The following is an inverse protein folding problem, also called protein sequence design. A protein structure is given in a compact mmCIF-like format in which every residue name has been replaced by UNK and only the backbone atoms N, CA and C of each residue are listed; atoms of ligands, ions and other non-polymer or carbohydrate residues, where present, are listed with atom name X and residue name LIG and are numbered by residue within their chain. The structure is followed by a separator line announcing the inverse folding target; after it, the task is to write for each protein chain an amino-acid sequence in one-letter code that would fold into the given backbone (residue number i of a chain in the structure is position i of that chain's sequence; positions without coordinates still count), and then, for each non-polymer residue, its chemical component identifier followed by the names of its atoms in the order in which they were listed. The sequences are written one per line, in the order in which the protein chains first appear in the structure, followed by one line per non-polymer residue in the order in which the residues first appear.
data_IF_602121314898
#
_entry.id   IF_602121314898
#
_cell.length_a   1.000
_cell.length_b   1.000
_cell.length_c   1.000
_cell.angle_alpha   90.00
_cell.angle_beta   90.00
_cell.angle_gamma   90.00
#
_symmetry.space_group_name_H-M   'P 1'
#
loop_
_entity.id
_entity.type
_entity.pdbx_description
1 polymer ?
#
# COMPACT_ATOMS: atom_id res chain seq x y z
N UNK A 1 30.32 -1.70 -12.88
CA UNK A 1 29.30 -0.80 -13.61
C UNK A 1 27.86 -1.23 -13.16
N UNK A 2 27.14 -0.64 -12.48
CA UNK A 2 26.16 -0.59 -11.45
C UNK A 2 25.60 0.44 -11.70
N UNK A 3 24.68 1.08 -12.69
CA UNK A 3 23.85 2.33 -12.55
C UNK A 3 22.60 1.98 -11.95
N UNK A 4 23.16 2.39 -10.47
CA UNK A 4 21.42 2.77 -10.09
C UNK A 4 21.39 4.23 -10.00
N UNK A 5 20.52 4.56 -11.01
CA UNK A 5 19.94 5.56 -10.85
C UNK A 5 18.47 5.41 -10.23
N UNK A 6 17.96 6.04 -9.48
CA UNK A 6 17.63 6.74 -9.75
C UNK A 6 17.38 7.84 -8.10
N UNK A 7 17.81 9.07 -8.51
CA UNK A 7 17.67 10.04 -7.03
C UNK A 7 15.95 10.98 -7.57
N UNK A 8 15.14 10.83 -6.78
CA UNK A 8 13.95 11.63 -6.18
C UNK A 8 14.06 11.89 -4.72
N UNK A 9 13.87 13.82 -4.59
CA UNK A 9 13.69 13.68 -3.46
C UNK A 9 14.35 13.18 -2.09
N UNK A 10 14.82 14.08 -1.60
CA UNK A 10 15.94 14.01 -0.15
C UNK A 10 14.96 14.12 1.30
N UNK A 11 13.76 13.74 1.03
CA UNK A 11 13.00 13.18 2.80
C UNK A 11 13.78 12.67 3.28
N UNK A 12 14.31 12.69 4.25
CA UNK A 12 14.89 11.68 5.57
C UNK A 12 13.78 10.56 6.02
N UNK A 13 13.86 9.79 5.44
CA UNK A 13 12.99 7.89 6.47
C UNK A 13 13.31 8.28 7.98
N UNK A 14 12.88 8.98 8.65
CA UNK A 14 13.52 7.91 10.04
C UNK A 14 12.33 6.56 9.97
N UNK A 15 12.53 6.28 10.97
CA UNK A 15 12.13 4.88 11.24
C UNK A 15 12.72 3.62 11.17
N UNK A 16 14.40 3.36 11.49
CA UNK A 16 14.63 2.00 11.30
C UNK A 16 13.21 1.13 12.25
N UNK A 17 12.32 0.87 11.30
CA UNK A 17 11.56 -0.43 12.25
C UNK A 17 9.86 -0.16 11.66
N UNK A 18 9.77 0.82 10.49
CA UNK A 18 8.56 1.11 10.41
C UNK A 18 8.59 0.36 8.45
N UNK A 19 7.20 0.15 8.53
CA UNK A 19 7.19 -0.96 7.00
C UNK A 19 7.06 0.26 6.09
N UNK A 20 7.78 -0.29 4.62
CA UNK A 20 7.75 1.34 3.86
C UNK A 20 6.06 1.67 3.48
N UNK A 21 6.24 2.80 3.15
CA UNK A 21 5.05 3.21 2.63
C UNK A 21 4.52 3.00 1.48
N UNK A 22 5.00 2.12 0.16
CA UNK A 22 4.50 1.31 -0.62
C UNK A 22 4.33 -0.33 -0.35
N UNK A 23 3.35 -0.65 -0.77
CA UNK A 23 3.23 -1.43 -0.72
C UNK A 23 3.58 -3.18 -2.32
N UNK A 24 4.23 -4.17 -2.13
CA UNK A 24 4.83 -4.49 -3.02
C UNK A 24 3.56 -5.94 -3.57
N UNK A 25 3.83 -5.96 -4.96
CA UNK A 25 2.78 -6.96 -5.29
C UNK A 25 3.12 -8.59 -4.43
N UNK A 26 4.29 -8.81 -4.13
CA UNK A 26 4.17 -10.35 -3.72
C UNK A 26 3.87 -10.53 -2.06
N UNK A 27 3.72 -8.89 -1.49
CA UNK A 27 2.95 -8.38 -0.03
C UNK A 27 1.35 -8.82 -0.34
N UNK A 28 0.88 -7.65 -1.09
CA UNK A 28 -0.57 -7.94 -1.58
C UNK A 28 -0.81 -9.75 -2.01
N UNK A 29 -0.13 -10.47 -2.70
CA UNK A 29 -0.65 -11.67 -2.97
C UNK A 29 -0.38 -12.58 -1.49
N UNK A 30 0.45 -12.72 -0.60
CA UNK A 30 1.09 -12.51 0.41
C UNK A 30 -0.49 -12.82 1.03
N UNK A 31 -1.14 -11.31 1.50
CA UNK A 31 -2.24 -10.92 2.03
C UNK A 31 -3.30 -10.87 1.79
N UNK A 32 -3.43 -11.48 0.32
CA UNK A 32 -4.27 -11.88 -0.10
C UNK A 32 -5.00 -13.69 -0.27
N UNK A 33 -3.93 -14.08 0.08
CA UNK A 33 -3.93 -15.71 0.67
C UNK A 33 -3.92 -15.99 1.64
N UNK A 34 -3.68 -15.14 2.88
CA UNK A 34 -3.87 -15.52 4.13
C UNK A 34 -5.40 -14.30 4.61
N UNK A 35 -6.61 -15.12 4.21
CA UNK A 35 -8.05 -14.59 4.76
C UNK A 35 -7.94 -13.94 6.10
N UNK A 36 -7.23 -14.55 7.15
CA UNK A 36 -7.32 -14.34 8.31
C UNK A 36 -7.28 -12.63 8.83
N UNK A 37 -6.12 -12.40 7.93
CA UNK A 37 -5.67 -10.90 7.69
C UNK A 37 -5.99 -9.92 7.10
N UNK A 38 -6.48 -10.18 6.22
CA UNK A 38 -7.48 -9.16 5.31
C UNK A 38 -8.87 -9.60 5.94
N UNK A 39 -9.16 -8.55 6.29
CA UNK A 39 -10.85 -8.26 6.65
C UNK A 39 -11.29 -7.34 5.98
N UNK A 40 -12.59 -8.29 5.02
CA UNK A 40 -13.10 -7.55 4.34
C UNK A 40 -14.44 -6.69 4.83
N UNK A 41 -14.13 -5.34 5.34
CA UNK A 41 -14.86 -5.14 6.45
C UNK A 41 -16.23 -4.89 5.05
N UNK A 42 -17.44 -5.58 5.08
CA UNK A 42 -18.20 -5.53 4.53
C UNK A 42 -19.46 -3.81 4.55
N UNK A 43 -19.31 -3.50 5.69
CA UNK A 43 -19.57 -2.25 5.92
C UNK A 43 -19.38 -0.78 5.77
N UNK A 44 -20.40 -0.09 4.59
CA UNK A 44 -20.20 0.93 3.88
C UNK A 44 -19.73 2.41 5.04
N UNK A 45 -19.39 1.95 6.06
CA UNK A 45 -18.90 3.27 6.74
C UNK A 45 -18.13 2.72 8.10
N UNK A 46 -18.31 1.28 8.11
CA UNK A 46 -16.89 0.92 9.73
C UNK A 46 -15.18 1.33 9.03
N UNK A 47 -15.44 2.66 10.18
CA UNK A 47 -13.81 3.36 10.31
C UNK A 47 -12.98 2.52 11.02
N UNK A 48 -11.94 2.13 9.80
CA UNK A 48 -10.41 1.07 10.49
C UNK A 48 -9.92 1.93 11.72
N UNK A 49 -8.91 1.64 12.68
CA UNK A 49 -8.84 2.64 14.00
C UNK A 49 -7.70 3.33 13.17
N UNK A 50 -6.69 3.84 13.49
CA UNK A 50 -5.78 4.82 12.86
C UNK A 50 -4.10 3.61 12.91
N UNK A 51 -4.34 2.85 14.10
CA UNK A 51 -3.29 1.89 14.48
C UNK A 51 -3.89 0.93 13.51
N UNK A 52 -4.54 0.38 12.79
CA UNK A 52 -5.14 -0.61 12.11
C UNK A 52 -4.26 -0.71 10.58
N UNK A 53 -3.34 -1.83 10.46
CA UNK A 53 -2.76 -1.76 9.09
C UNK A 53 -3.89 -1.82 7.77
N UNK A 54 -4.00 -0.59 6.90
CA UNK A 54 -4.63 -0.78 5.69
C UNK A 54 -3.33 -0.38 4.55
N UNK A 55 -3.52 -1.24 3.65
CA UNK A 55 -3.26 -0.84 2.21
C UNK A 55 -4.34 -0.39 1.03
N UNK A 56 -4.14 0.82 1.23
CA UNK A 56 -4.76 1.55 -0.64
C UNK A 56 -4.55 1.30 -1.76
N UNK A 57 -5.32 0.76 -2.45
CA UNK A 57 -5.00 0.60 -4.03
C UNK A 57 -6.18 1.00 -4.87
N UNK A 58 -6.12 1.10 -6.50
CA UNK A 58 -7.13 1.47 -7.16
C UNK A 58 -7.08 0.72 -7.94
N UNK A 59 -7.99 1.56 -9.21
CA UNK A 59 -6.83 1.07 -10.66
C UNK A 59 -5.60 1.20 -10.84
N UNK A 60 -5.40 2.05 -11.05
CA UNK A 60 -3.54 2.88 -11.52
C UNK A 60 -3.15 3.40 -10.34
N UNK A 61 -3.38 3.39 -9.22
CA UNK A 61 -2.28 4.05 -7.80
C UNK A 61 -2.70 5.09 -8.27
N UNK A 62 -3.04 6.27 -8.83
CA UNK A 62 -3.41 7.79 -8.43
C UNK A 62 -4.17 8.09 -7.33
N UNK A 63 -5.56 7.28 -7.30
CA UNK A 63 -6.44 7.54 -6.12
C UNK A 63 -5.92 7.07 -5.02
N UNK A 64 -5.07 5.86 -4.92
CA UNK A 64 -4.93 5.29 -3.74
C UNK A 64 -3.93 6.05 -2.99
N UNK A 65 -2.86 6.82 -3.90
CA UNK A 65 -1.90 7.68 -3.26
C UNK A 65 -2.23 8.92 -2.82
N UNK A 66 -3.33 9.49 -3.37
CA UNK A 66 -4.16 10.67 -2.57
C UNK A 66 -4.58 9.88 -1.11
N UNK A 67 -5.42 8.86 -1.23
CA UNK A 67 -6.30 8.49 -0.03
C UNK A 67 -5.01 8.49 1.21
N UNK A 68 -3.69 7.74 0.43
CA UNK A 68 -2.58 7.10 1.43
C UNK A 68 -2.18 8.77 2.07
N UNK A 69 -2.13 10.20 1.41
CA UNK A 69 -1.56 11.30 1.86
C UNK A 69 -2.83 11.73 2.84
N UNK A 70 -3.99 11.41 2.80
CA UNK A 70 -4.85 12.00 3.48
C UNK A 70 -5.21 11.09 4.58
N UNK A 71 -4.53 10.43 4.64
CA UNK A 71 -4.80 9.33 5.74
C UNK A 71 -3.68 9.29 7.08
N UNK A 72 -2.39 9.79 6.32
CA UNK A 72 -0.93 10.58 6.73
C UNK A 72 -1.43 11.68 7.33
N UNK A 73 -2.21 12.70 6.74
CA UNK A 73 -2.73 13.71 7.44
C UNK A 73 -3.74 14.45 8.48
N UNK A 74 -4.47 12.97 8.38
CA UNK A 74 -5.66 12.65 9.61
C UNK A 74 -4.90 12.14 10.79
N UNK A 75 -3.40 11.45 10.80
CA UNK A 75 -2.77 10.58 11.50
C UNK A 75 -2.94 9.27 11.80
N UNK A 76 -3.19 8.80 10.57
CA UNK A 76 -3.06 7.44 10.74
C UNK A 76 -1.62 6.65 10.23
N UNK A 77 -1.63 6.02 11.09
CA UNK A 77 0.56 5.12 11.65
C UNK A 77 0.60 4.42 10.55
N UNK A 78 -0.47 3.36 10.71
CA UNK A 78 -0.05 1.96 9.79
C UNK A 78 -0.77 2.18 8.26
N UNK A 79 -0.91 3.27 7.45
CA UNK A 79 -1.53 3.22 6.11
C UNK A 79 -0.47 2.95 5.18
N UNK A 80 -0.28 2.26 3.93
CA UNK A 80 0.32 2.39 3.14
C UNK A 80 -0.06 2.15 1.54
N UNK A 81 0.45 2.47 0.29
CA UNK A 81 -0.30 2.45 -0.52
C UNK A 81 0.69 1.52 -1.85
N UNK A 82 -0.67 0.62 -2.54
CA UNK A 82 -0.02 -0.08 -3.75
C UNK A 82 0.26 0.77 -4.86
N UNK A 83 1.17 0.81 -5.10
CA UNK A 83 1.13 1.79 -6.67
C UNK A 83 0.96 1.33 -8.03
N UNK A 84 0.99 0.02 -8.36
CA UNK A 84 0.76 -1.28 -9.37
C UNK A 84 -0.61 -1.01 -9.05
N UNK A 85 -1.41 -1.50 -8.56
CA UNK A 85 -2.88 -1.30 -7.80
C UNK A 85 -3.62 -2.55 -8.95
N UNK A 86 -5.00 -2.68 -9.34
CA UNK A 86 -5.38 -3.44 -9.86
C UNK A 86 -4.84 -3.81 -11.37
N UNK A 87 -3.84 -2.84 -12.25
CA UNK A 87 -3.83 -2.87 -13.16
C UNK A 87 -2.58 -4.12 -13.39
N UNK A 88 -1.45 -3.84 -12.36
CA UNK A 88 -0.26 -4.49 -12.27
C UNK A 88 -0.75 -5.61 -11.40
N UNK A 89 -1.49 -5.99 -10.21
CA UNK A 89 -2.13 -6.78 -10.08
C UNK A 89 -2.59 -8.43 -11.11
N UNK A 90 -3.61 -7.85 -11.95
CA UNK A 90 -4.30 -7.96 -13.05
C UNK A 90 -3.37 -8.82 -13.97
N UNK A 91 -2.82 -7.94 -14.75
CA UNK A 91 -1.53 -8.14 -15.45
C UNK A 91 -0.78 -9.77 -14.95
N UNK A 92 -0.38 -9.64 -13.37
CA UNK A 92 0.61 -10.65 -12.99
C UNK A 92 -0.13 -11.76 -12.62
N UNK A 93 -1.17 -12.03 -12.21
CA UNK A 93 -2.10 -12.76 -11.74
C UNK A 93 -2.96 -14.04 -13.27
N UNK A 94 -2.73 -13.34 -14.90
CA UNK A 94 -3.15 -13.68 -15.72
C UNK A 94 -2.05 -13.82 -16.46
N UNK A 95 -0.76 -13.91 -16.09
CA UNK A 95 0.43 -14.65 -16.02
C UNK A 95 0.95 -15.85 -15.46
N UNK A 96 0.21 -16.20 -14.73
CA UNK A 96 0.06 -17.83 -13.58
C UNK A 96 -1.05 -18.69 -13.84
#
# INVERSE_FOLDING_TARGET
MAAAQHAASGVPTPYEGDKPEEATFEEIETLTRQPNRVQKTATRFKRFAKEEEAIFYCRSGRRSRLAFHQARELGYTQVRHYPGSWIEWEARTKQN
#
